data_IF_333881233604
#
_entry.id   IF_333881233604
#
_cell.length_a   1.000
_cell.length_b   1.000
_cell.length_c   1.000
_cell.angle_alpha   90.00
_cell.angle_beta   90.00
_cell.angle_gamma   90.00
#
_symmetry.space_group_name_H-M   'P 1'
#
loop_
_entity.id
_entity.type
_entity.pdbx_description
1 polymer ?
#
# COMPACT_ATOMS: atom_id res chain seq x y z
N UNK A 1 19.43 -1.31 -11.04
CA UNK A 1 18.80 -0.66 -9.99
C UNK A 1 18.71 -1.47 -9.15
N UNK A 2 18.60 -1.28 -7.73
CA UNK A 2 17.79 -1.66 -6.39
C UNK A 2 16.15 -1.07 -6.23
N UNK A 3 16.10 -2.61 -6.25
CA UNK A 3 14.35 -2.91 -5.67
C UNK A 3 13.95 -1.85 -4.94
N UNK A 4 12.39 -1.41 -4.80
CA UNK A 4 11.62 -0.91 -4.34
C UNK A 4 10.45 -1.10 -3.31
N UNK A 5 9.89 -0.87 -2.48
CA UNK A 5 9.31 -1.40 -1.26
C UNK A 5 8.28 -0.12 -0.90
N UNK A 6 7.05 -0.44 -1.10
CA UNK A 6 5.78 0.47 -0.80
C UNK A 6 5.23 -0.43 0.21
N UNK A 7 5.15 0.08 1.68
CA UNK A 7 4.79 -0.40 3.15
C UNK A 7 3.60 0.52 3.37
N UNK A 8 2.63 -0.20 3.81
CA UNK A 8 1.70 0.75 4.11
C UNK A 8 1.25 0.03 5.41
N UNK A 9 0.56 0.86 6.59
CA UNK A 9 0.85 0.26 7.58
C UNK A 9 -0.62 0.79 8.17
N UNK A 10 -1.44 0.30 8.46
CA UNK A 10 -2.86 0.97 9.01
C UNK A 10 -3.04 0.92 10.23
N UNK A 11 -3.85 1.89 10.55
CA UNK A 11 -4.01 2.57 12.40
C UNK A 11 -5.17 1.75 12.41
N UNK A 12 -6.49 3.06 11.09
CA UNK A 12 -7.62 2.55 11.20
C UNK A 12 -8.38 2.31 10.55
N UNK A 13 -9.41 1.55 10.58
CA UNK A 13 -9.89 1.38 9.06
C UNK A 13 -11.74 1.34 9.65
N UNK A 14 -12.28 2.40 9.54
CA UNK A 14 -13.43 2.56 9.71
C UNK A 14 -14.84 2.30 8.84
N UNK A 15 -14.26 2.29 7.63
CA UNK A 15 -14.87 1.20 6.57
C UNK A 15 -14.60 0.22 5.66
N UNK A 16 -14.68 -0.72 6.39
CA UNK A 16 -13.99 -2.45 5.22
C UNK A 16 -14.62 -2.74 3.82
N UNK A 17 -15.83 -2.29 3.74
CA UNK A 17 -16.26 -1.84 2.45
C UNK A 17 -15.82 -0.63 1.25
N UNK A 18 -15.46 0.18 1.77
CA UNK A 18 -14.45 1.49 1.49
C UNK A 18 -13.08 0.56 1.18
N UNK A 19 -12.54 0.12 1.63
CA UNK A 19 -11.47 -0.72 1.86
C UNK A 19 -11.22 -1.55 0.50
N UNK A 20 -11.92 -2.45 0.56
CA UNK A 20 -12.35 -3.74 -0.09
C UNK A 20 -12.39 -2.95 -1.37
N UNK A 21 -13.17 -1.93 -1.85
CA UNK A 21 -13.11 -1.35 -2.99
C UNK A 21 -11.50 -0.97 -3.91
N UNK A 22 -10.94 0.01 -2.91
CA UNK A 22 -9.93 0.82 -3.40
C UNK A 22 -9.04 -0.29 -3.32
N UNK A 23 -8.87 -1.65 -2.31
CA UNK A 23 -7.88 -2.79 -2.80
C UNK A 23 -7.96 -3.31 -4.32
N UNK A 24 -9.28 -3.47 -4.39
CA UNK A 24 -9.67 -4.32 -6.18
C UNK A 24 -8.94 -3.11 -6.61
N UNK A 25 -9.11 -2.04 -6.64
CA UNK A 25 -9.05 -1.24 -8.04
C UNK A 25 -7.54 -1.26 -7.90
N UNK A 26 -6.97 -0.60 -6.42
CA UNK A 26 -5.14 -0.48 -6.48
C UNK A 26 -4.35 -1.84 -6.93
N UNK A 27 -4.88 -3.19 -6.44
CA UNK A 27 -4.12 -4.00 -6.95
C UNK A 27 -3.91 -3.76 -8.59
N UNK A 28 -5.11 -3.66 -9.39
CA UNK A 28 -4.56 -3.74 -10.78
C UNK A 28 -4.05 -2.76 -11.33
N UNK A 29 -3.91 -1.44 -10.88
CA UNK A 29 -3.40 -0.42 -10.96
C UNK A 29 -1.95 -0.56 -10.45
N UNK A 30 -1.38 -1.04 -9.07
CA UNK A 30 0.18 -1.54 -8.69
C UNK A 30 0.77 -2.36 -9.24
N UNK A 31 -0.21 -3.31 -9.89
CA UNK A 31 0.35 -4.43 -10.65
C UNK A 31 0.72 -4.12 -12.10
N UNK A 32 -0.22 -3.22 -12.71
CA UNK A 32 0.56 -2.17 -14.26
C UNK A 32 1.41 -1.79 -14.10
N UNK A 33 2.20 -1.27 -12.55
CA UNK A 33 3.77 -0.53 -13.24
C UNK A 33 4.40 -1.65 -12.61
N UNK A 34 4.04 -3.09 -12.62
CA UNK A 34 5.08 -3.93 -12.36
C UNK A 34 5.07 -4.52 -10.97
N UNK A 35 4.66 -4.51 -10.03
CA UNK A 35 4.23 -4.08 -8.35
C UNK A 35 3.95 -5.43 -8.26
N UNK A 36 4.66 -6.18 -7.33
CA UNK A 36 4.48 -7.50 -6.61
C UNK A 36 4.11 -7.66 -5.41
N UNK A 37 3.06 -8.00 -5.01
CA UNK A 37 2.19 -8.48 -3.60
C UNK A 37 3.11 -8.72 -2.51
N UNK A 38 4.16 -8.65 -1.51
CA UNK A 38 5.01 -9.55 -0.92
C UNK A 38 3.73 -9.43 0.54
N UNK A 39 3.49 -8.74 1.11
CA UNK A 39 2.46 -8.70 2.11
C UNK A 39 0.86 -8.44 1.90
N UNK A 40 0.47 -8.80 2.67
CA UNK A 40 -1.17 -8.15 1.94
C UNK A 40 -2.00 -8.72 3.47
N UNK A 41 -1.69 -7.80 4.34
CA UNK A 41 -2.30 -8.41 5.90
C UNK A 41 -2.60 -10.06 6.43
N UNK A 42 -1.11 -10.45 6.42
CA UNK A 42 -1.37 -11.92 6.78
C UNK A 42 -1.40 -11.60 8.83
N UNK A 43 -1.02 -12.61 9.53
CA UNK A 43 -1.10 -12.49 10.69
C UNK A 43 0.62 -11.95 10.80
N UNK A 44 0.05 -10.76 12.54
CA UNK A 44 1.47 -10.07 13.37
C UNK A 44 1.48 -10.09 14.02
N UNK A 45 2.50 -9.72 14.44
CA UNK A 45 3.13 -9.90 16.23
C UNK A 45 3.41 -8.63 16.59
N UNK A 46 3.20 -7.80 17.34
CA UNK A 46 3.90 -6.54 17.65
C UNK A 46 4.52 -6.47 18.90
N UNK A 47 6.07 -6.38 18.33
CA UNK A 47 6.70 -6.35 19.91
C UNK A 47 7.41 -4.72 20.40
N UNK A 48 6.72 -3.93 19.59
CA UNK A 48 7.41 -2.26 20.12
C UNK A 48 6.64 -1.78 19.37
N UNK A 49 5.99 -0.26 19.91
CA UNK A 49 5.85 0.61 19.16
C UNK A 49 4.28 0.89 18.48
N UNK A 50 3.61 1.29 17.59
CA UNK A 50 2.22 1.34 17.36
C UNK A 50 1.79 -0.45 16.92
N UNK A 51 0.52 -0.02 17.37
CA UNK A 51 -0.12 -1.67 16.81
C UNK A 51 -0.78 -1.42 15.89
N UNK A 52 0.04 -1.33 14.41
CA UNK A 52 -0.90 -1.24 13.54
C UNK A 52 -1.93 -2.60 13.21
N UNK A 53 -2.94 -2.91 12.25
CA UNK A 53 -4.20 -3.43 12.42
C UNK A 53 -4.07 -4.27 10.96
N UNK A 54 -3.05 -3.65 10.18
CA UNK A 54 -2.93 -4.35 8.94
C UNK A 54 -1.70 -3.60 8.46
N UNK A 55 -1.00 -4.62 7.13
CA UNK A 55 0.53 -4.13 6.55
C UNK A 55 0.43 -4.68 5.19
N UNK A 56 0.53 -3.78 4.28
CA UNK A 56 0.67 -4.56 3.08
C UNK A 56 2.14 -3.78 2.51
N UNK A 57 2.90 -4.96 1.77
CA UNK A 57 4.15 -4.69 1.03
C UNK A 57 3.75 -4.83 -0.15
N UNK A 58 4.31 -3.92 -1.05
CA UNK A 58 4.40 -4.17 -2.63
C UNK A 58 6.15 -3.87 -3.10
N UNK A 59 6.43 -5.10 -3.64
CA UNK A 59 7.89 -4.76 -4.43
C UNK A 59 7.74 -4.22 -6.06
N UNK A 60 8.45 -3.14 -5.99
CA UNK A 60 8.77 -2.27 -7.46
C UNK A 60 10.55 -2.76 -8.11
N UNK A 61 10.38 -2.44 -9.10
CA UNK A 61 11.77 -2.68 -10.09
C UNK A 61 12.48 -1.36 -9.59
N UNK A 62 12.28 -0.05 -9.11
CA UNK A 62 12.61 0.50 -8.44
C UNK A 62 12.02 1.89 -8.14
N UNK A 63 12.81 2.61 -6.81
CA UNK A 63 11.54 3.65 -6.49
C UNK A 63 11.41 4.65 -7.21
N UNK A 64 11.49 5.30 -8.87
CA UNK A 64 11.01 5.98 -9.51
C UNK A 64 9.63 5.04 -9.80
N UNK A 65 9.45 4.26 -10.23
CA UNK A 65 8.62 3.38 -11.06
C UNK A 65 7.60 3.22 -9.57
N UNK A 66 7.82 2.88 -8.38
CA UNK A 66 6.92 2.98 -7.19
C UNK A 66 6.49 4.51 -7.37
N UNK A 67 7.30 5.42 -6.82
CA UNK A 67 6.84 6.80 -6.58
C UNK A 67 5.74 6.78 -8.32
N UNK A 68 6.05 7.26 -9.28
CA UNK A 68 4.91 7.23 -10.47
C UNK A 68 4.43 6.45 -10.44
N UNK A 69 3.91 5.47 -9.65
CA UNK A 69 2.45 4.28 -9.18
C UNK A 69 2.08 5.40 -8.28
N UNK A 70 2.56 5.72 -7.15
CA UNK A 70 1.79 6.64 -6.45
C UNK A 70 1.22 7.62 -6.35
N UNK A 71 1.93 8.56 -7.57
CA UNK A 71 1.72 9.91 -8.22
C UNK A 71 0.46 9.61 -9.30
N UNK A 72 0.44 8.29 -10.04
CA UNK A 72 -0.38 8.73 -10.38
C UNK A 72 -2.45 8.98 -10.57
N UNK A 73 -2.75 9.53 -11.64
CA UNK A 73 -3.79 9.40 -11.78
C UNK A 73 -4.76 8.40 -10.92
N UNK A 74 -4.38 7.52 -11.79
CA UNK A 74 -5.27 6.10 -11.60
C UNK A 74 -5.39 5.75 -10.40
N UNK A 75 -4.26 5.38 -9.48
CA UNK A 75 -4.02 5.10 -8.14
C UNK A 75 -4.85 6.35 -7.31
N UNK A 76 -4.39 7.48 -7.55
CA UNK A 76 -5.23 8.26 -6.77
C UNK A 76 -6.45 8.70 -6.76
N UNK A 77 -6.82 8.48 -7.23
CA UNK A 77 -8.77 7.98 -7.93
C UNK A 77 -8.94 6.56 -6.79
N UNK A 78 -8.16 5.60 -7.72
CA UNK A 78 -8.37 4.46 -6.23
C UNK A 78 -8.31 4.86 -4.88
N UNK A 79 -7.46 5.27 -4.62
CA UNK A 79 -6.94 5.82 -2.86
C UNK A 79 -8.64 6.84 -2.24
N UNK A 80 -8.51 7.39 -3.60
CA UNK A 80 -10.09 8.24 -2.57
C UNK A 80 -11.27 8.12 -2.21
N UNK A 81 -10.91 6.35 -2.67
CA UNK A 81 -12.25 5.43 -2.12
C UNK A 81 -12.38 5.47 -0.84
N UNK A 82 -10.89 5.00 -0.07
CA UNK A 82 -10.85 4.33 1.10
C UNK A 82 -10.30 5.71 2.16
N UNK A 83 -10.14 6.78 1.48
CA UNK A 83 -9.12 7.91 2.29
C UNK A 83 -9.31 8.55 3.12
N UNK A 84 -10.83 8.65 3.44
CA UNK A 84 -11.37 9.74 4.28
C UNK A 84 -12.32 8.63 5.91
N UNK A 85 -12.37 7.37 5.56
CA UNK A 85 -12.40 6.13 6.16
C UNK A 85 -11.23 5.75 6.32
N UNK A 86 -9.93 5.83 6.43
CA UNK A 86 -8.71 4.97 6.91
C UNK A 86 -7.78 5.83 7.25
N UNK A 87 -6.75 5.72 8.39
CA UNK A 87 -5.62 6.38 8.89
C UNK A 87 -4.77 5.37 9.03
N UNK A 88 -3.45 5.55 7.86
CA UNK A 88 -2.71 4.70 7.80
C UNK A 88 -1.31 5.43 7.15
N UNK A 89 -0.23 4.95 7.45
CA UNK A 89 0.72 5.69 7.37
C UNK A 89 1.82 4.75 6.04
N UNK A 90 2.22 5.33 5.15
CA UNK A 90 2.53 5.11 3.52
C UNK A 90 4.15 5.82 3.42
N UNK A 91 5.00 4.51 3.20
CA UNK A 91 6.44 5.02 2.58
C UNK A 91 6.94 4.09 1.68
N UNK A 92 7.65 4.59 0.65
CA UNK A 92 8.52 3.75 -0.13
C UNK A 92 10.05 3.93 0.10
N UNK A 93 10.60 2.82 0.06
CA UNK A 93 11.66 2.87 0.52
C UNK A 93 12.72 1.96 -0.11
N UNK A 94 13.87 2.10 -0.85
CA UNK A 94 14.43 0.90 -1.59
C UNK A 94 15.47 0.06 -0.84
N UNK A 95 15.45 -1.25 -1.46
CA UNK A 95 16.16 -2.63 -0.86
C UNK A 95 17.51 -1.93 -0.81
N UNK A 96 18.13 -3.46 -0.58
CA UNK A 96 19.54 -3.32 -0.80
C UNK A 96 20.33 -3.97 -2.33
#
# INVERSE_FOLDING_TARGET
MKKAYWIAKYKKINSQEALTKYAEKAKKIIESFGGKALVRGGKYITFEGDDFIRTVIWEFENINVATECHESKDYQEAWSLAKNTTKRDLMIIEGI
#
